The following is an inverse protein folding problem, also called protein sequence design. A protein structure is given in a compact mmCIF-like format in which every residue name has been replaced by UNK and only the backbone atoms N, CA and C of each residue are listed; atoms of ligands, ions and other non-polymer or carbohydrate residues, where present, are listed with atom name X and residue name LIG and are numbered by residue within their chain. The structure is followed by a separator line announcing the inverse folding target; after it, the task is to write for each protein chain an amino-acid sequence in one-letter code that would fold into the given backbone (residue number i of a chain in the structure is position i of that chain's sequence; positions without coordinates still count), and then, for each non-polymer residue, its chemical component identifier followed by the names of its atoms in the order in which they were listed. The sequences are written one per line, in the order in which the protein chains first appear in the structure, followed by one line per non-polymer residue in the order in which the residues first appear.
data_IF_009496119409
#
_entry.id   IF_009496119409
#
_cell.length_a   1.000
_cell.length_b   1.000
_cell.length_c   1.000
_cell.angle_alpha   90.00
_cell.angle_beta   90.00
_cell.angle_gamma   90.00
#
_symmetry.space_group_name_H-M   'P 1'
#
loop_
_entity.id
_entity.type
_entity.pdbx_description
1 polymer ?
#
# COMPACT_ATOMS: atom_id res chain seq x y z
N UNK A 1 17.81 -8.16 2.76
CA UNK A 1 17.48 -7.09 2.16
C UNK A 1 18.50 -6.07 1.14
N UNK A 2 18.51 -5.88 -0.14
CA UNK A 2 19.60 -5.34 -1.15
C UNK A 2 18.59 -3.58 -1.09
N UNK A 3 20.06 -3.24 -0.07
CA UNK A 3 18.80 -1.25 -0.17
C UNK A 3 18.65 -1.14 -1.61
N UNK A 4 17.43 -0.92 -2.07
CA UNK A 4 16.62 -0.29 -2.96
C UNK A 4 17.07 0.70 -3.58
N UNK A 5 17.50 1.95 -2.05
CA UNK A 5 18.10 2.92 -2.81
C UNK A 5 16.73 4.34 -3.20
N UNK A 6 16.92 5.17 -3.78
CA UNK A 6 16.14 6.28 -4.23
C UNK A 6 15.18 6.52 -5.11
N UNK A 7 14.32 6.23 -5.23
CA UNK A 7 12.77 6.21 -6.15
C UNK A 7 12.12 7.20 -6.32
N UNK A 8 11.00 7.29 -7.61
CA UNK A 8 10.31 7.75 -8.11
C UNK A 8 8.73 6.98 -8.37
N UNK A 9 7.65 8.36 -8.06
CA UNK A 9 6.58 7.38 -8.42
C UNK A 9 6.53 7.44 -10.13
N UNK A 10 6.40 6.82 -11.04
CA UNK A 10 6.13 6.47 -12.42
C UNK A 10 4.29 6.97 -12.75
N UNK A 11 3.93 7.49 -13.75
CA UNK A 11 2.75 7.85 -14.12
C UNK A 11 2.75 7.87 -15.95
N UNK A 12 2.10 7.40 -16.26
CA UNK A 12 1.71 7.70 -17.67
C UNK A 12 1.78 9.32 -18.30
N UNK A 13 1.56 10.06 -17.67
CA UNK A 13 2.01 11.59 -18.38
C UNK A 13 3.18 11.95 -17.38
N UNK A 14 3.50 11.47 -16.73
CA UNK A 14 5.85 12.23 -16.57
C UNK A 14 6.37 11.01 -16.92
N UNK A 15 5.85 9.98 -17.64
CA UNK A 15 6.91 8.53 -17.72
C UNK A 15 8.26 9.09 -18.61
N UNK A 16 8.32 9.81 -19.40
CA UNK A 16 9.57 10.38 -20.61
C UNK A 16 10.29 11.33 -19.39
N UNK A 17 9.75 11.56 -18.91
CA UNK A 17 11.04 12.78 -17.11
C UNK A 17 11.38 11.65 -16.48
N UNK A 18 10.40 10.96 -15.89
CA UNK A 18 11.29 9.82 -15.52
C UNK A 18 12.17 8.94 -15.79
N UNK A 19 11.77 8.11 -17.24
CA UNK A 19 12.85 7.62 -17.38
C UNK A 19 13.77 8.45 -17.85
N UNK A 20 14.17 9.78 -18.67
CA UNK A 20 15.68 10.10 -18.71
C UNK A 20 16.15 10.73 -17.12
N UNK A 21 15.77 10.60 -16.35
CA UNK A 21 16.00 10.77 -14.71
C UNK A 21 17.19 10.27 -14.24
N UNK A 22 18.66 10.46 -14.27
CA UNK A 22 20.25 10.29 -14.10
C UNK A 22 19.82 9.81 -12.26
N UNK A 23 20.81 8.88 -12.29
CA UNK A 23 20.55 7.92 -10.66
C UNK A 23 19.54 7.61 -10.29
N UNK A 24 18.58 7.09 -10.83
CA UNK A 24 17.24 6.53 -10.62
C UNK A 24 17.46 5.04 -10.16
N UNK A 25 17.11 4.71 -9.25
CA UNK A 25 17.84 3.42 -8.32
C UNK A 25 16.35 2.21 -8.77
N UNK A 26 15.17 3.13 -8.75
CA UNK A 26 13.59 1.82 -8.67
C UNK A 26 12.75 3.72 -9.42
N UNK A 27 11.77 2.97 -9.75
CA UNK A 27 10.48 3.82 -9.64
C UNK A 27 8.80 2.82 -8.85
N UNK A 28 7.74 3.39 -8.98
CA UNK A 28 7.04 2.99 -7.96
C UNK A 28 6.18 3.07 -9.57
N UNK A 29 5.20 1.81 -10.02
CA UNK A 29 4.19 1.89 -10.72
C UNK A 29 2.69 1.69 -10.01
N UNK A 30 1.37 2.58 -10.19
CA UNK A 30 -0.22 1.40 -10.13
C UNK A 30 -0.28 0.40 -10.88
N UNK A 31 -0.51 -0.46 -10.45
CA UNK A 31 -0.14 -2.07 -10.71
C UNK A 31 -1.43 -2.29 -11.57
N UNK A 32 -2.91 -1.38 -10.87
CA UNK A 32 -4.00 -1.55 -11.83
C UNK A 32 -3.80 -0.48 -13.25
N UNK A 33 -2.70 0.49 -13.53
CA UNK A 33 -2.16 0.92 -14.73
C UNK A 33 -1.58 0.79 -15.85
N UNK A 34 -0.80 -0.61 -15.20
CA UNK A 34 0.13 -1.44 -15.33
C UNK A 34 -0.38 -2.97 -16.55
N UNK A 35 -0.10 -2.85 -18.15
CA UNK A 35 -0.62 -4.50 -18.36
C UNK A 35 0.38 -4.75 -18.82
N UNK A 36 0.18 -6.50 -18.18
CA UNK A 36 1.19 -7.47 -18.02
C UNK A 36 1.97 -7.65 -19.66
N UNK A 37 0.77 -8.19 -20.62
CA UNK A 37 1.14 -8.41 -21.94
C UNK A 37 1.80 -7.46 -22.40
N UNK A 38 1.48 -5.96 -22.17
CA UNK A 38 2.05 -4.58 -22.99
C UNK A 38 2.69 -3.76 -22.10
N UNK A 39 3.52 -4.09 -21.60
CA UNK A 39 4.36 -3.10 -20.48
C UNK A 39 4.67 -1.18 -21.01
N UNK A 40 4.35 -0.32 -20.18
CA UNK A 40 4.99 0.80 -20.99
C UNK A 40 6.09 0.49 -21.76
N UNK A 41 6.55 1.52 -23.06
CA UNK A 41 7.78 1.52 -23.56
C UNK A 41 8.94 2.11 -22.61
N UNK A 42 8.33 3.33 -21.37
CA UNK A 42 9.11 3.56 -20.75
C UNK A 42 9.81 2.55 -19.53
N UNK A 43 8.97 2.36 -18.79
CA UNK A 43 9.05 1.16 -17.93
C UNK A 43 9.72 -0.17 -18.24
N UNK A 44 9.96 -0.43 -19.86
CA UNK A 44 11.26 -1.52 -20.28
C UNK A 44 12.13 -0.72 -20.72
N UNK A 45 12.33 0.23 -20.97
CA UNK A 45 13.76 1.28 -20.80
C UNK A 45 14.66 1.16 -19.59
N UNK A 46 13.10 1.49 -18.54
CA UNK A 46 13.61 1.85 -17.55
C UNK A 46 14.67 0.62 -16.84
N UNK A 47 13.84 -0.48 -16.70
CA UNK A 47 14.09 -1.96 -16.62
C UNK A 47 15.41 -1.84 -17.36
N UNK A 48 15.40 -2.11 -18.80
CA UNK A 48 17.04 -2.24 -19.29
C UNK A 48 18.03 -1.52 -18.84
N UNK A 49 17.63 -0.08 -18.19
CA UNK A 49 18.68 0.07 -17.22
C UNK A 49 19.31 -0.26 -16.62
N UNK A 50 18.07 -1.23 -15.36
CA UNK A 50 18.65 -1.59 -13.92
C UNK A 50 17.73 -1.20 -13.20
N UNK A 51 16.85 -0.16 -13.87
CA UNK A 51 15.81 0.68 -12.68
C UNK A 51 15.02 -0.45 -12.02
N UNK A 52 14.93 -1.11 -11.02
CA UNK A 52 13.65 -2.06 -10.53
C UNK A 52 12.54 -1.40 -10.64
N UNK A 53 11.05 -1.87 -11.12
CA UNK A 53 10.06 -1.41 -10.87
C UNK A 53 9.31 -2.19 -9.74
N UNK A 54 8.60 -1.58 -9.12
CA UNK A 54 7.78 -1.66 -7.68
C UNK A 54 6.40 -1.46 -8.29
N UNK A 55 5.33 -2.42 -8.37
CA UNK A 55 3.81 -2.45 -8.47
C UNK A 55 3.50 -1.83 -6.99
N UNK A 56 2.52 -0.94 -7.42
CA UNK A 56 1.86 -0.45 -6.19
C UNK A 56 0.54 -0.67 -6.33
N UNK A 57 -0.25 -1.62 -5.96
CA UNK A 57 -1.60 -1.79 -5.91
C UNK A 57 -2.54 -0.75 -4.97
N UNK A 58 -3.90 -0.19 -5.58
CA UNK A 58 -4.89 0.24 -4.67
C UNK A 58 -6.29 -0.32 -4.56
N UNK A 59 -6.15 -1.32 -4.81
CA UNK A 59 -7.46 -1.77 -5.29
C UNK A 59 -8.02 -3.67 -4.60
N UNK A 60 -6.67 -3.72 -4.22
CA UNK A 60 -7.55 -5.00 -3.58
C UNK A 60 -8.38 -5.15 -2.50
N UNK A 61 -7.73 -3.83 -1.10
CA UNK A 61 -8.92 -3.58 -0.16
C UNK A 61 -9.03 -4.49 0.89
N UNK A 62 -7.31 -4.94 1.54
CA UNK A 62 -7.35 -5.87 2.55
C UNK A 62 -7.48 -5.59 3.74
N UNK A 63 -7.93 -4.58 3.70
CA UNK A 63 -8.88 -4.74 5.12
C UNK A 63 -10.46 -4.73 4.87
N UNK A 64 -10.83 -5.18 4.43
CA UNK A 64 -12.51 -5.15 4.12
C UNK A 64 -12.73 -6.07 4.97
N UNK A 65 -14.27 -6.38 5.41
CA UNK A 65 -14.74 -8.12 6.18
C UNK A 65 -14.77 -8.89 5.13
N UNK A 66 -14.58 -9.06 3.83
CA UNK A 66 -14.55 -9.86 3.29
C UNK A 66 -13.20 -10.38 2.17
N UNK A 67 -12.76 -11.94 2.31
CA UNK A 67 -11.92 -12.09 1.39
C UNK A 67 -11.26 -11.37 0.52
N UNK A 68 -10.02 -11.07 0.11
CA UNK A 68 -9.26 -10.87 -1.24
C UNK A 68 -9.80 -11.20 -2.41
N UNK A 69 -10.37 -10.80 -3.60
CA UNK A 69 -10.59 -11.61 -4.44
C UNK A 69 -9.66 -11.83 -5.28
N UNK A 70 -9.61 -13.25 -5.54
CA UNK A 70 -8.86 -14.18 -6.34
C UNK A 70 -8.34 -13.73 -7.77
N UNK A 71 -9.32 -12.85 -8.78
CA UNK A 71 -8.65 -12.47 -9.94
C UNK A 71 -7.64 -11.47 -9.75
N UNK A 72 -8.22 -9.98 -8.59
CA UNK A 72 -7.44 -9.14 -8.56
C UNK A 72 -6.10 -9.44 -7.91
N UNK A 73 -6.31 -10.71 -7.11
CA UNK A 73 -4.42 -11.08 -6.45
C UNK A 73 -3.66 -11.97 -8.01
N UNK A 74 -4.70 -12.75 -8.69
CA UNK A 74 -3.93 -13.21 -9.82
C UNK A 74 -3.49 -12.03 -10.81
N UNK A 75 -4.19 -11.14 -10.94
CA UNK A 75 -3.87 -9.97 -11.99
C UNK A 75 -2.62 -9.18 -11.12
N UNK A 76 -2.74 -9.11 -10.10
CA UNK A 76 -1.15 -8.50 -9.13
C UNK A 76 0.24 -9.49 -9.44
N UNK A 77 -0.28 -10.62 -9.32
CA UNK A 77 1.06 -11.73 -9.02
C UNK A 77 1.44 -11.28 -10.66
N UNK A 78 0.50 -11.58 -11.63
CA UNK A 78 0.90 -11.18 -13.27
C UNK A 78 1.81 -10.31 -13.69
N UNK A 79 1.62 -9.13 -13.00
CA UNK A 79 2.13 -7.59 -13.04
C UNK A 79 3.44 -7.38 -12.43
N UNK A 80 3.73 -8.32 -11.16
CA UNK A 80 4.58 -8.47 -10.19
C UNK A 80 5.78 -9.24 -11.34
N UNK A 81 5.37 -9.70 -11.64
CA UNK A 81 5.89 -11.60 -12.61
C UNK A 81 6.43 -10.63 -14.21
N UNK A 82 5.56 -9.80 -14.97
CA UNK A 82 5.85 -9.42 -15.79
C UNK A 82 6.55 -7.97 -15.49
N UNK A 83 6.95 -7.46 -14.57
CA UNK A 83 7.95 -6.18 -14.42
C UNK A 83 9.10 -6.64 -13.17
N UNK A 84 9.14 -8.00 -13.27
CA UNK A 84 10.84 -8.71 -12.26
C UNK A 84 10.27 -8.29 -11.17
N UNK A 85 9.87 -7.51 -10.56
CA UNK A 85 9.64 -6.96 -9.19
C UNK A 85 10.18 -7.76 -8.35
N UNK A 86 10.94 -7.29 -7.46
CA UNK A 86 11.75 -8.22 -6.17
C UNK A 86 10.19 -7.78 -4.80
N UNK A 87 9.17 -6.96 -4.97
CA UNK A 87 8.05 -7.18 -4.20
C UNK A 87 6.94 -6.54 -5.00
N UNK A 88 5.76 -6.43 -3.72
CA UNK A 88 4.64 -6.21 -4.54
C UNK A 88 4.19 -5.13 -2.80
N UNK A 89 3.61 -3.94 -3.24
CA UNK A 89 2.75 -3.21 -2.03
C UNK A 89 1.16 -2.97 -2.48
N UNK A 90 0.37 -2.68 -1.14
CA UNK A 90 -0.46 -2.75 -1.01
C UNK A 90 -1.21 -1.38 0.36
N UNK A 91 -2.53 -1.21 0.43
CA UNK A 91 -2.47 -0.30 1.84
C UNK A 91 -2.97 -1.32 2.31
N UNK A 92 -3.24 -1.02 3.58
CA UNK A 92 -3.89 -1.42 4.69
C UNK A 92 -5.10 -0.34 4.47
N UNK A 93 -6.59 -0.77 3.83
CA UNK A 93 -7.73 0.03 3.74
C UNK A 93 -8.76 -0.92 3.22
N UNK A 94 -10.06 -0.81 3.14
CA UNK A 94 -11.02 -1.41 2.66
C UNK A 94 -11.48 -0.49 1.48
N UNK A 95 -11.76 -0.92 0.04
CA UNK A 95 -12.22 -0.22 -1.22
C UNK A 95 -13.69 -0.44 -1.41
N UNK A 96 -14.35 -1.26 -0.89
CA UNK A 96 -15.39 -1.62 -0.80
C UNK A 96 -16.23 -2.33 0.09
N UNK A 97 -17.82 -2.27 0.22
CA UNK A 97 -18.76 -1.99 1.33
C UNK A 97 -19.74 -2.64 0.84
N UNK A 98 -20.87 -3.00 1.32
CA UNK A 98 -22.08 -3.73 1.02
C UNK A 98 -21.76 -5.28 0.29
N UNK A 99 -22.42 -5.96 -0.17
CA UNK A 99 -23.17 -7.24 -0.32
C UNK A 99 -23.25 -8.25 0.29
N UNK A 100 -23.45 -9.80 -0.13
CA UNK A 100 -24.17 -10.92 0.46
C UNK A 100 -24.45 -10.59 2.17
N UNK A 101 -23.36 -10.58 2.62
CA UNK A 101 -23.47 -10.54 4.05
C UNK A 101 -23.78 -9.32 4.91
N UNK A 102 -25.08 -8.22 3.97
CA UNK A 102 -24.97 -6.72 4.28
C UNK A 102 -26.31 -6.49 3.55
N UNK A 103 -27.67 -5.76 4.17
CA UNK A 103 -28.49 -5.19 3.68
C UNK A 103 -28.10 -4.45 2.32
N UNK A 104 -27.00 -4.39 1.84
CA UNK A 104 -27.36 -3.26 0.73
C UNK A 104 -26.16 -3.94 -0.35
N UNK A 105 -26.45 -3.40 -1.62
CA UNK A 105 -25.70 -3.78 -3.07
C UNK A 105 -23.99 -3.70 -2.39
N UNK A 106 -23.52 -4.22 -3.44
CA UNK A 106 -22.07 -3.73 -3.21
C UNK A 106 -21.56 -2.62 -4.26
N UNK A 107 -20.37 -1.81 -3.23
CA UNK A 107 -20.42 -0.34 -3.94
C UNK A 107 -18.68 -0.60 -3.82
N UNK A 108 -18.62 0.08 -4.79
CA UNK A 108 -16.93 0.23 -4.89
C UNK A 108 -16.92 1.97 -4.28
N UNK A 109 -16.14 2.47 -3.35
CA UNK A 109 -15.45 3.33 -2.79
C UNK A 109 -14.93 4.38 -3.71
N UNK A 110 -14.16 4.81 -4.34
CA UNK A 110 -13.36 5.08 -5.37
C UNK A 110 -12.22 5.72 -4.82
N UNK A 111 -11.95 5.16 -3.80
CA UNK A 111 -10.70 5.39 -2.77
C UNK A 111 -10.87 4.52 -1.69
N UNK A 112 -9.32 5.10 -0.70
CA UNK A 112 -8.98 4.08 0.51
C UNK A 112 -9.68 4.85 1.22
N UNK A 113 -10.07 3.83 2.28
CA UNK A 113 -11.14 3.61 3.51
C UNK A 113 -10.16 3.32 4.57
N UNK A 114 -10.09 3.71 6.04
CA UNK A 114 -9.34 3.73 7.01
C UNK A 114 -10.11 2.16 8.05
N UNK A 115 -9.25 0.93 8.31
CA UNK A 115 -9.80 0.15 9.04
C UNK A 115 -9.70 0.47 10.42
N UNK A 116 -10.76 0.13 11.26
CA UNK A 116 -10.44 0.46 12.65
C UNK A 116 -9.99 -0.23 13.07
N UNK A 117 -9.09 0.32 13.96
CA UNK A 117 -7.60 0.04 14.81
C UNK A 117 -8.34 -1.25 16.07
N UNK A 118 -9.47 -1.86 15.27
CA UNK A 118 -9.61 -3.20 16.87
C UNK A 118 -8.86 -4.03 16.68
N UNK A 119 -8.48 -4.95 17.66
CA UNK A 119 -8.01 -6.10 17.49
C UNK A 119 -8.94 -7.08 16.43
N UNK A 120 -10.66 -7.11 16.29
CA UNK A 120 -11.14 -8.24 15.54
C UNK A 120 -10.65 -7.34 14.68
N UNK A 121 -10.57 -6.19 13.95
CA UNK A 121 -10.14 -5.83 12.18
C UNK A 121 -8.81 -6.30 12.10
N UNK A 122 -7.77 -6.02 13.06
CA UNK A 122 -6.62 -6.60 13.05
C UNK A 122 -6.60 -7.78 12.76
N UNK A 123 -7.52 -9.07 13.27
CA UNK A 123 -7.76 -10.91 12.82
C UNK A 123 -8.14 -10.93 11.29
N UNK A 124 -8.71 -9.98 11.04
CA UNK A 124 -9.85 -10.13 9.88
C UNK A 124 -8.29 -9.56 8.16
N UNK A 125 -8.03 -8.22 8.97
CA UNK A 125 -7.04 -7.79 8.08
C UNK A 125 -5.31 -8.94 7.64
N UNK A 126 -5.07 -9.47 9.17
CA UNK A 126 -3.76 -10.53 9.19
C UNK A 126 -4.58 -12.29 8.66
N UNK A 127 -5.28 -12.22 8.24
CA UNK A 127 -5.66 -13.50 6.88
C UNK A 127 -6.30 -12.84 5.93
N UNK A 128 -6.56 -11.73 5.61
CA UNK A 128 -6.72 -11.07 4.22
C UNK A 128 -4.89 -11.42 3.96
N UNK A 129 -4.02 -10.60 4.88
CA UNK A 129 -2.55 -10.51 4.56
C UNK A 129 -2.19 -12.06 4.40
N UNK A 130 -2.40 -13.10 5.21
CA UNK A 130 -1.75 -14.45 4.56
C UNK A 130 -2.87 -14.98 3.33
N UNK A 131 -3.83 -14.66 2.82
CA UNK A 131 -4.09 -15.12 1.40
C UNK A 131 -3.71 -14.38 0.71
N UNK A 132 -3.37 -12.71 0.44
CA UNK A 132 -2.71 -12.15 -0.21
C UNK A 132 -0.96 -12.87 -0.79
N UNK A 133 -0.08 -12.55 0.52
CA UNK A 133 1.15 -13.23 0.60
C UNK A 133 0.94 -14.58 0.21
N UNK A 134 0.01 -15.82 0.34
CA UNK A 134 0.06 -16.71 -0.69
C UNK A 134 -0.11 -17.01 -1.91
N UNK A 135 -0.75 -15.89 -2.50
CA UNK A 135 -1.37 -15.83 -3.65
C UNK A 135 0.18 -14.96 -4.70
N UNK A 136 0.40 -14.38 -4.06
CA UNK A 136 1.65 -13.72 -4.74
C UNK A 136 2.75 -14.36 -5.07
N UNK A 137 3.71 -14.20 -6.01
CA UNK A 137 4.82 -14.48 -5.95
C UNK A 137 6.02 -14.16 -5.90
N UNK A 138 6.22 -12.83 -5.01
CA UNK A 138 7.13 -12.17 -3.99
C UNK A 138 6.35 -11.69 -3.22
N UNK A 139 7.14 -11.29 -2.09
CA UNK A 139 7.02 -10.37 -0.88
C UNK A 139 5.93 -9.22 -0.89
N UNK A 140 4.82 -8.97 0.23
CA UNK A 140 4.04 -8.28 0.23
C UNK A 140 4.08 -6.93 1.08
N UNK A 141 4.64 -5.63 0.76
CA UNK A 141 4.72 -4.98 1.87
C UNK A 141 2.95 -4.12 1.93
N UNK A 142 2.72 -3.75 2.76
CA UNK A 142 1.42 -2.69 3.12
C UNK A 142 1.41 -1.41 3.37
N UNK A 143 0.90 -0.22 2.95
CA UNK A 143 1.10 0.85 3.49
C UNK A 143 0.15 1.34 4.45
N UNK A 144 0.67 2.31 5.32
CA UNK A 144 -0.54 3.24 6.50
C UNK A 144 -0.91 4.23 5.26
N UNK A 145 -2.26 4.09 5.39
CA UNK A 145 -3.43 5.37 4.77
C UNK A 145 -3.39 6.82 5.46
N UNK A 146 -3.36 8.18 5.00
CA UNK A 146 -4.34 9.46 5.81
C UNK A 146 -5.55 8.58 6.03
N UNK A 147 -6.23 8.48 7.03
CA UNK A 147 -7.22 8.38 7.70
C UNK A 147 -8.37 9.52 7.77
N UNK A 148 -9.34 9.69 6.95
CA UNK A 148 -10.47 10.75 6.98
C UNK A 148 -11.11 11.02 7.64
N UNK A 149 -11.38 9.67 8.94
CA UNK A 149 -12.29 9.59 9.67
C UNK A 149 -11.76 8.59 11.27
N UNK A 150 -11.81 9.32 12.51
CA UNK A 150 -11.56 8.33 13.81
C UNK A 150 -12.67 7.11 13.66
N UNK A 151 -12.22 6.06 13.97
CA UNK A 151 -13.25 5.08 14.40
C UNK A 151 -13.82 5.08 15.95
N UNK A 152 -15.13 5.05 16.38
CA UNK A 152 -15.31 4.99 17.86
C UNK A 152 -14.68 3.37 18.29
N UNK A 153 -14.54 3.44 19.22
CA UNK A 153 -13.60 1.72 20.14
C UNK A 153 -12.44 1.49 19.42
N UNK A 154 -11.58 2.48 19.11
CA UNK A 154 -10.32 1.70 18.34
C UNK A 154 -9.46 1.16 20.06
N UNK A 155 -8.70 0.28 19.83
CA UNK A 155 -7.90 0.06 21.06
C UNK A 155 -6.53 -0.17 20.50
N UNK A 156 -5.91 0.02 19.64
CA UNK A 156 -4.62 0.29 19.66
C UNK A 156 -3.87 1.95 18.61
N UNK A 157 -2.74 2.19 19.02
CA UNK A 157 -2.38 3.16 18.21
C UNK A 157 -2.09 2.88 17.26
N UNK A 158 -1.80 3.71 15.82
CA UNK A 158 -1.43 3.39 14.84
C UNK A 158 0.13 2.28 14.72
N UNK A 159 0.76 2.78 15.58
CA UNK A 159 2.37 2.08 16.09
C UNK A 159 2.26 0.78 16.42
N UNK A 160 1.24 0.67 17.25
CA UNK A 160 0.51 -0.61 17.52
C UNK A 160 0.11 -1.97 16.96
N UNK A 161 -0.79 -1.19 15.86
CA UNK A 161 -2.05 -1.56 14.56
C UNK A 161 -0.61 -2.34 13.54
N UNK A 162 0.37 -1.51 13.29
CA UNK A 162 1.47 -1.77 12.57
C UNK A 162 2.52 -3.12 13.05
N UNK A 163 2.49 -2.67 14.25
CA UNK A 163 3.44 -3.74 14.98
C UNK A 163 3.04 -4.97 14.87
N UNK A 164 1.59 -5.27 15.92
CA UNK A 164 0.75 -6.50 15.55
C UNK A 164 0.75 -6.96 14.24
N UNK A 165 0.31 -6.33 13.43
CA UNK A 165 0.13 -6.79 11.94
C UNK A 165 1.44 -7.76 11.16
N UNK A 166 2.44 -6.83 11.20
CA UNK A 166 4.01 -7.24 10.90
C UNK A 166 4.43 -8.49 11.72
N UNK A 167 4.24 -8.43 12.91
CA UNK A 167 4.54 -9.64 14.03
C UNK A 167 3.95 -10.97 13.39
N UNK A 168 2.76 -10.59 13.47
CA UNK A 168 1.77 -11.92 13.47
C UNK A 168 1.52 -12.49 11.97
N UNK A 169 1.78 -11.74 10.66
CA UNK A 169 1.49 -12.51 9.45
C UNK A 169 3.35 -12.10 8.37
N UNK A 170 4.31 -11.15 9.07
CA UNK A 170 5.77 -11.01 8.75
C UNK A 170 5.69 -10.36 7.22
N UNK A 171 4.30 -9.86 7.24
CA UNK A 171 3.89 -8.69 5.89
C UNK A 171 5.09 -7.71 6.17
N UNK A 172 5.75 -6.61 4.76
CA UNK A 172 6.67 -5.55 4.65
C UNK A 172 6.01 -4.55 5.17
N UNK A 173 6.76 -3.54 5.83
CA UNK A 173 5.86 -2.49 5.75
C UNK A 173 6.26 -1.25 5.10
N UNK A 174 5.27 -0.72 4.00
CA UNK A 174 5.72 0.42 3.66
C UNK A 174 5.44 1.51 4.36
N UNK A 175 5.92 2.46 4.57
CA UNK A 175 5.07 3.77 5.81
C UNK A 175 5.53 5.12 5.10
N UNK A 176 4.59 5.88 5.19
CA UNK A 176 4.40 6.85 4.61
C UNK A 176 3.84 8.11 5.21
N UNK A 177 5.25 8.75 5.49
CA UNK A 177 5.18 10.14 6.14
C UNK A 177 4.42 10.96 5.82
N UNK A 178 4.24 11.13 4.94
CA UNK A 178 2.99 12.34 4.88
C UNK A 178 1.49 12.05 5.21
N UNK A 179 1.24 10.43 5.32
CA UNK A 179 0.19 10.13 5.61
C UNK A 179 0.39 9.79 7.28
N UNK A 180 1.20 9.83 8.07
CA UNK A 180 1.04 9.95 9.73
C UNK A 180 1.27 11.35 9.67
N UNK A 181 1.44 12.28 8.86
CA UNK A 181 1.46 13.83 9.06
C UNK A 181 -0.26 13.98 8.90
N UNK A 182 -0.93 13.90 7.98
CA UNK A 182 -2.02 13.43 7.53
C UNK A 182 -2.67 13.05 8.90
N UNK A 183 -2.81 12.41 9.89
CA UNK A 183 -3.09 11.36 10.31
C UNK A 183 -3.28 12.42 11.79
N UNK A 184 -2.05 12.89 11.79
CA UNK A 184 -1.70 13.98 12.88
C UNK A 184 -2.51 15.29 12.74
N UNK A 185 -2.14 15.83 11.66
CA UNK A 185 -3.23 16.86 11.29
C UNK A 185 -4.98 16.34 11.85
N UNK A 186 -5.75 15.17 11.05
CA UNK A 186 -6.83 15.00 11.02
C UNK A 186 -7.44 14.66 12.92
N UNK A 187 -6.88 13.62 13.41
CA UNK A 187 -6.88 12.98 14.10
C UNK A 187 -5.92 13.64 15.39
N UNK A 188 -5.00 13.95 15.38
CA UNK A 188 -4.36 14.37 17.00
C UNK A 188 -3.21 13.54 17.13
N UNK A 189 -3.35 12.52 16.12
CA UNK A 189 -1.82 11.78 16.59
C UNK A 189 -0.68 11.24 16.43
N UNK A 190 0.58 11.13 17.24
CA UNK A 190 1.63 11.53 17.71
C UNK A 190 2.56 10.97 16.38
N UNK A 191 3.14 11.80 15.15
CA UNK A 191 3.74 10.83 14.27
C UNK A 191 4.84 9.85 14.88
N UNK A 192 5.86 11.04 15.81
CA UNK A 192 7.13 10.44 16.51
C UNK A 192 6.21 9.17 17.50
N UNK A 193 5.31 9.22 17.98
CA UNK A 193 5.22 8.29 18.88
C UNK A 193 4.89 6.79 17.91
N UNK A 194 3.72 6.92 16.90
CA UNK A 194 3.52 5.67 15.99
C UNK A 194 4.53 5.27 15.20
N UNK A 195 5.52 5.95 15.05
CA UNK A 195 6.85 5.38 14.19
C UNK A 195 7.75 4.95 15.59
N UNK A 196 7.85 4.97 16.69
CA UNK A 196 8.56 4.69 17.73
C UNK A 196 8.35 3.37 18.10
N UNK A 197 6.64 3.15 17.65
CA UNK A 197 6.62 1.63 18.20
C UNK A 197 6.36 0.71 16.93
N UNK A 198 7.28 0.76 15.84
CA UNK A 198 6.97 0.28 14.58
C UNK A 198 8.41 -0.98 14.56
N UNK A 199 8.29 -1.80 14.06
CA UNK A 199 9.39 -2.79 13.88
C UNK A 199 9.87 -2.77 12.32
N UNK A 200 11.20 -2.44 13.46
CA UNK A 200 11.85 -1.79 12.07
C UNK A 200 12.76 -2.65 10.85
N UNK A 201 12.47 -3.64 11.71
CA UNK A 201 12.86 -4.76 10.77
C UNK A 201 11.80 -5.40 9.26
N UNK A 202 10.81 -4.93 9.33
CA UNK A 202 9.56 -5.38 8.66
C UNK A 202 9.51 -4.47 7.62
N UNK A 203 10.23 -3.32 7.70
CA UNK A 203 10.48 -1.89 7.17
C UNK A 203 11.07 -2.03 5.70
N UNK A 204 9.64 -1.95 4.57
CA UNK A 204 10.52 -2.50 3.08
C UNK A 204 11.01 -0.99 2.55
N UNK A 205 9.96 -0.24 2.29
CA UNK A 205 10.69 1.26 2.38
C UNK A 205 9.74 2.37 3.01
N UNK A 206 9.83 3.63 2.64
CA UNK A 206 9.60 4.88 2.81
C UNK A 206 8.85 5.87 1.68
N UNK A 207 7.42 6.04 1.75
CA UNK A 207 6.96 6.85 1.01
C UNK A 207 7.41 8.35 1.84
N UNK A 208 7.85 9.60 0.89
CA UNK A 208 8.11 11.19 1.55
C UNK A 208 7.38 12.10 0.27
N UNK A 209 6.34 12.10 0.87
CA UNK A 209 5.51 13.41 -0.17
C UNK A 209 5.20 14.56 0.76
N UNK A 210 5.10 16.11 -0.06
CA UNK A 210 4.70 17.24 0.46
C UNK A 210 3.25 16.90 0.41
N UNK A 211 2.76 17.64 0.83
CA UNK A 211 1.37 18.24 0.95
C UNK A 211 0.58 19.70 1.12
N UNK A 212 -0.75 20.11 1.04
CA UNK A 212 -1.16 21.29 0.93
C UNK A 212 -2.38 21.34 1.60
N UNK A 213 -2.45 22.54 2.94
CA UNK A 213 -3.71 21.94 3.42
C UNK A 213 -5.12 22.67 2.53
N UNK A 214 -6.26 22.15 2.42
CA UNK A 214 -7.35 22.75 1.87
C UNK A 214 -8.54 22.60 2.47
N UNK A 215 -9.34 23.76 2.81
CA UNK A 215 -10.41 23.85 3.45
C UNK A 215 -10.90 22.79 4.72
N UNK A 216 -9.80 23.28 5.88
CA UNK A 216 -8.99 22.15 7.05
C UNK A 216 -9.15 20.92 6.99
N UNK A 217 -8.67 20.24 5.82
CA UNK A 217 -8.02 19.13 5.59
C UNK A 217 -7.04 18.89 4.99
N UNK A 218 -5.77 18.06 5.56
CA UNK A 218 -4.43 18.08 4.85
C UNK A 218 -4.19 16.89 3.25
#
# INVERSE_FOLDING_TARGET
MERLGTGIGWRPEIADAVERMPGLDWVEAVAENVCPDHLPASLRRLRERGVTVVPHGVSLGLGGGERPDEGRLKALAERAQALGSPLVTEHIAFVRAGGPLTASDRIEAGHLLPVPRTRDALDVLCENIRIAQNALPVPLAVENIAALLAWPGEELTEGQFLYELADRTGVGLLIDVANLHTNHVNQGEDPAEALSELPLEALAYVHVAGGFERDGVW
#
